data_IF_076984696936
#
_entry.id   IF_076984696936
#
_cell.length_a   1.000
_cell.length_b   1.000
_cell.length_c   1.000
_cell.angle_alpha   90.00
_cell.angle_beta   90.00
_cell.angle_gamma   90.00
#
_symmetry.space_group_name_H-M   'P 1'
#
loop_
_entity.id
_entity.type
_entity.pdbx_description
1 polymer ?
#
# COMPACT_ATOMS: atom_id res chain seq x y z
N UNK A 1 55.22 -34.25 -32.18
CA UNK A 1 54.20 -34.28 -32.82
C UNK A 1 52.57 -33.76 -32.20
N UNK A 2 51.96 -32.79 -31.97
CA UNK A 2 51.30 -32.08 -33.08
C UNK A 2 50.44 -30.51 -32.90
N UNK A 3 50.97 -30.15 -33.33
CA UNK A 3 50.27 -28.75 -33.28
C UNK A 3 49.02 -28.55 -33.22
N UNK A 4 48.07 -27.42 -32.21
CA UNK A 4 46.74 -27.40 -32.46
C UNK A 4 46.68 -25.56 -32.63
N UNK A 5 46.34 -25.48 -33.75
CA UNK A 5 46.19 -23.88 -34.01
C UNK A 5 45.29 -22.93 -33.26
N UNK A 6 46.08 -21.69 -33.15
CA UNK A 6 45.44 -20.41 -32.41
C UNK A 6 43.97 -19.99 -33.44
N UNK A 7 43.47 -19.80 -32.94
CA UNK A 7 41.65 -19.32 -33.50
C UNK A 7 41.72 -17.16 -32.99
N UNK A 8 42.09 -16.64 -33.45
CA UNK A 8 42.27 -15.52 -33.18
C UNK A 8 40.73 -14.92 -32.63
N UNK A 9 40.91 -14.30 -31.56
CA UNK A 9 40.10 -13.30 -31.05
C UNK A 9 39.68 -11.81 -32.33
N UNK A 10 38.23 -11.86 -32.77
CA UNK A 10 38.09 -10.47 -33.59
C UNK A 10 37.62 -9.65 -32.58
N UNK A 11 38.44 -8.35 -32.09
CA UNK A 11 38.18 -6.85 -31.44
C UNK A 11 36.90 -6.44 -32.31
N UNK A 12 35.73 -6.44 -31.74
CA UNK A 12 34.53 -5.63 -32.54
C UNK A 12 34.70 -4.07 -31.90
N UNK A 13 35.58 -3.37 -32.39
CA UNK A 13 35.19 -1.85 -32.61
C UNK A 13 34.08 -1.30 -32.52
N UNK A 14 33.24 -0.80 -31.52
CA UNK A 14 32.21 -0.02 -31.60
C UNK A 14 32.64 1.37 -31.70
N UNK A 15 32.63 2.13 -32.80
CA UNK A 15 32.89 3.13 -32.65
C UNK A 15 31.49 4.23 -31.85
N UNK A 16 31.93 5.71 -31.60
CA UNK A 16 30.80 6.27 -30.80
C UNK A 16 30.12 6.82 -32.00
N UNK A 17 28.82 6.77 -32.30
CA UNK A 17 27.98 7.57 -32.76
C UNK A 17 27.48 8.28 -32.19
N UNK A 18 27.67 9.87 -32.77
CA UNK A 18 27.36 10.91 -32.19
C UNK A 18 25.93 10.94 -31.88
N UNK A 19 25.23 11.42 -31.26
CA UNK A 19 24.21 11.86 -31.00
C UNK A 19 24.14 13.33 -31.39
N UNK A 20 23.27 13.10 -32.88
CA UNK A 20 23.07 14.73 -33.55
C UNK A 20 21.75 15.63 -32.60
N UNK A 21 22.04 16.32 -32.22
CA UNK A 21 20.20 17.10 -31.24
C UNK A 21 19.01 17.27 -32.66
N UNK A 22 18.56 16.29 -32.09
CA UNK A 22 17.12 16.44 -32.74
C UNK A 22 16.17 17.58 -32.26
N UNK A 23 16.23 18.46 -33.34
CA UNK A 23 14.68 19.78 -32.57
C UNK A 23 13.30 19.04 -32.46
N UNK A 24 12.86 19.96 -31.15
CA UNK A 24 11.63 19.64 -30.58
C UNK A 24 10.65 19.73 -31.62
N UNK A 25 9.48 18.40 -32.01
CA UNK A 25 8.54 18.85 -32.90
C UNK A 25 7.65 19.80 -32.47
N UNK A 26 7.20 20.67 -33.53
CA UNK A 26 6.21 21.70 -33.13
C UNK A 26 5.25 21.04 -32.19
N UNK A 27 4.93 21.84 -31.29
CA UNK A 27 4.03 21.14 -30.57
C UNK A 27 2.58 21.83 -31.23
N UNK A 28 1.36 20.81 -31.07
CA UNK A 28 0.07 21.93 -32.35
C UNK A 28 -0.48 23.15 -31.32
N UNK A 29 -1.35 23.55 -32.17
CA UNK A 29 -1.68 25.40 -31.60
C UNK A 29 -3.03 24.82 -30.32
N UNK A 30 -3.60 23.55 -30.71
CA UNK A 30 -4.72 22.61 -29.47
C UNK A 30 -3.93 22.49 -28.07
N UNK A 31 -2.63 22.40 -27.83
CA UNK A 31 -1.90 21.91 -26.98
C UNK A 31 -1.74 22.78 -26.18
N UNK A 32 -1.48 24.27 -26.49
CA UNK A 32 -1.01 25.75 -26.17
C UNK A 32 -2.06 26.49 -25.22
N UNK A 33 -3.68 26.12 -26.15
CA UNK A 33 -4.80 26.71 -25.29
C UNK A 33 -4.72 25.91 -23.62
N UNK A 34 -4.71 24.63 -24.07
CA UNK A 34 -5.42 24.15 -22.22
C UNK A 34 -4.64 24.14 -21.26
N UNK A 35 -3.28 24.52 -21.90
CA UNK A 35 -2.01 25.17 -20.43
C UNK A 35 -2.38 26.32 -19.81
N UNK A 36 -3.44 27.44 -20.09
CA UNK A 36 -3.23 28.46 -19.56
C UNK A 36 -4.71 29.18 -19.37
N UNK A 37 -5.80 28.19 -18.81
CA UNK A 37 -6.68 28.29 -17.97
C UNK A 37 -7.14 27.75 -16.87
N UNK A 38 -6.90 28.76 -15.20
CA UNK A 38 -6.78 28.30 -14.61
C UNK A 38 -8.40 27.79 -13.87
N UNK A 39 -9.59 27.93 -14.77
CA UNK A 39 -10.55 27.54 -14.98
C UNK A 39 -11.58 26.41 -15.39
N UNK A 40 -10.32 25.82 -16.58
CA UNK A 40 -10.72 24.63 -16.96
C UNK A 40 -10.84 23.29 -16.44
N UNK A 41 -11.78 23.47 -15.39
CA UNK A 41 -11.89 21.78 -14.61
C UNK A 41 -12.26 20.68 -16.13
N UNK A 42 -11.75 19.78 -15.71
CA UNK A 42 -11.24 18.84 -16.77
C UNK A 42 -12.85 18.19 -16.31
N UNK A 43 -14.34 18.43 -17.05
CA UNK A 43 -15.47 17.74 -16.85
C UNK A 43 -15.02 16.06 -16.80
N UNK A 44 -14.00 15.62 -16.87
CA UNK A 44 -14.17 13.57 -17.04
C UNK A 44 -13.73 13.34 -15.43
N UNK A 45 -13.34 14.40 -14.93
CA UNK A 45 -13.06 13.89 -13.33
C UNK A 45 -14.30 14.30 -12.12
N UNK A 46 -14.87 15.03 -12.91
CA UNK A 46 -16.57 15.78 -11.72
C UNK A 46 -17.40 14.75 -12.19
N UNK A 47 -17.55 14.14 -12.91
CA UNK A 47 -18.85 13.42 -13.54
C UNK A 47 -18.64 12.15 -13.61
N UNK A 48 -17.95 11.17 -12.61
CA UNK A 48 -17.86 9.74 -12.16
C UNK A 48 -19.51 9.63 -12.23
N UNK A 49 -20.29 8.20 -13.03
CA UNK A 49 -21.35 7.41 -12.76
C UNK A 49 -22.08 7.99 -11.42
N UNK A 50 -22.43 9.24 -11.01
CA UNK A 50 -23.45 9.03 -9.46
C UNK A 50 -24.23 7.63 -9.08
N UNK A 51 -24.36 6.80 -9.32
CA UNK A 51 -24.91 5.57 -9.00
C UNK A 51 -23.40 4.42 -8.67
N UNK A 52 -22.78 4.55 -9.75
CA UNK A 52 -21.63 3.70 -9.74
C UNK A 52 -20.91 4.35 -8.18
N UNK A 53 -20.79 5.35 -8.07
CA UNK A 53 -19.92 6.34 -6.85
C UNK A 53 -20.68 5.97 -5.74
N UNK A 54 -22.21 5.82 -5.70
CA UNK A 54 -22.97 5.60 -4.67
C UNK A 54 -22.78 3.64 -4.39
N UNK A 55 -22.82 2.80 -5.35
CA UNK A 55 -22.12 1.62 -5.27
C UNK A 55 -20.94 1.57 -4.52
N UNK A 56 -19.87 2.39 -5.20
CA UNK A 56 -18.57 2.54 -4.39
C UNK A 56 -18.68 2.63 -3.12
N UNK A 57 -19.26 3.69 -2.76
CA UNK A 57 -19.18 4.18 -1.38
C UNK A 57 -20.30 3.19 -0.45
N UNK A 58 -21.44 1.91 -0.58
CA UNK A 58 -21.80 1.69 0.12
C UNK A 58 -20.48 0.09 0.20
N UNK A 59 -19.85 -0.59 -1.02
CA UNK A 59 -18.90 -1.14 -0.53
C UNK A 59 -17.91 -1.00 0.34
N UNK A 60 -17.20 0.36 -0.15
CA UNK A 60 -16.32 0.88 1.02
C UNK A 60 -16.99 1.22 2.29
N UNK A 61 -18.15 1.17 2.97
CA UNK A 61 -18.72 1.06 3.84
C UNK A 61 -18.70 0.12 4.88
N UNK A 62 -19.06 -0.88 3.44
CA UNK A 62 -19.54 -2.36 4.46
C UNK A 62 -20.86 -2.82 4.14
N UNK A 63 -21.25 -1.94 3.30
CA UNK A 63 -23.23 -2.09 2.93
C UNK A 63 -22.48 -2.98 1.56
N UNK A 64 -22.31 -3.75 1.75
CA UNK A 64 -23.01 -5.08 0.23
C UNK A 64 -24.07 -5.20 -0.50
N UNK A 65 -24.99 -5.12 0.43
CA UNK A 65 -26.30 -5.26 -0.51
C UNK A 65 -26.55 -4.43 -1.45
N UNK A 66 -26.24 -2.86 -1.71
CA UNK A 66 -26.44 -2.37 -2.16
C UNK A 66 -25.58 -2.79 -3.65
N UNK A 67 -25.23 -3.72 -3.60
CA UNK A 67 -24.07 -4.62 -4.91
C UNK A 67 -25.29 -5.67 -5.19
N UNK A 68 -25.95 -5.88 -6.16
CA UNK A 68 -26.99 -7.18 -6.86
C UNK A 68 -25.40 -8.43 -7.00
N UNK A 69 -24.55 -8.29 -7.30
CA UNK A 69 -23.41 -9.15 -7.79
C UNK A 69 -22.78 -9.52 -6.27
N UNK A 70 -22.68 -8.78 -5.36
CA UNK A 70 -22.03 -8.96 -4.02
C UNK A 70 -23.10 -9.62 -3.06
N UNK A 71 -24.18 -9.19 -3.08
CA UNK A 71 -25.38 -9.76 -2.38
C UNK A 71 -25.97 -11.09 -2.33
N UNK A 72 -25.57 -11.80 -4.02
CA UNK A 72 -25.75 -12.67 -4.38
C UNK A 72 -24.62 -13.75 -3.83
N UNK A 73 -23.51 -13.41 -4.41
CA UNK A 73 -22.52 -14.17 -3.74
C UNK A 73 -21.51 -14.57 -2.78
N UNK A 74 -21.86 -12.80 -1.90
CA UNK A 74 -20.60 -13.35 -1.07
C UNK A 74 -21.18 -13.81 0.25
N UNK A 75 -23.43 -14.13 0.73
CA UNK A 75 -23.52 -15.32 0.88
C UNK A 75 -23.05 -16.64 1.13
N UNK A 76 -22.77 -16.81 0.03
CA UNK A 76 -22.59 -18.11 -0.39
C UNK A 76 -21.10 -18.39 -0.15
N UNK A 77 -20.36 -17.80 -0.32
CA UNK A 77 -18.67 -17.88 0.18
C UNK A 77 -18.58 -17.79 1.24
N UNK A 78 -19.10 -17.11 1.96
CA UNK A 78 -18.89 -16.57 3.58
C UNK A 78 -18.85 -18.39 4.35
N UNK A 79 -19.87 -19.58 3.68
CA UNK A 79 -20.33 -20.48 4.15
C UNK A 79 -19.83 -21.36 3.66
N UNK A 80 -18.71 -21.09 2.58
CA UNK A 80 -17.71 -22.44 2.46
C UNK A 80 -16.52 -22.25 3.65
N UNK A 81 -16.08 -23.24 4.46
CA UNK A 81 -14.59 -23.25 5.13
C UNK A 81 -13.17 -22.94 4.39
N UNK A 82 -12.43 -21.99 4.31
CA UNK A 82 -11.55 -21.54 3.96
C UNK A 82 -10.98 -20.04 3.76
N UNK A 83 -9.64 -20.27 4.45
CA UNK A 83 -9.13 -18.67 4.09
C UNK A 83 -7.54 -18.85 3.80
N UNK A 84 -6.73 -17.73 3.09
CA UNK A 84 -7.71 -16.42 2.81
C UNK A 84 -8.39 -16.33 2.12
N UNK A 85 -9.41 -15.41 1.96
CA UNK A 85 -10.49 -14.83 1.20
C UNK A 85 -10.37 -13.69 0.69
N UNK A 86 -10.91 -13.72 -0.71
CA UNK A 86 -11.21 -12.20 -1.24
C UNK A 86 -12.20 -11.35 -0.11
N UNK A 87 -11.57 -9.98 -0.01
CA UNK A 87 -11.93 -8.88 0.71
C UNK A 87 -13.44 -8.25 0.18
N UNK A 88 -13.36 -8.45 -1.18
CA UNK A 88 -14.85 -8.03 -1.75
C UNK A 88 -16.20 -9.24 -1.39
N UNK A 89 -15.64 -10.16 -2.49
CA UNK A 89 -17.21 -11.29 -2.52
C UNK A 89 -16.82 -12.42 -1.33
N UNK A 90 -16.00 -12.30 -0.71
CA UNK A 90 -15.34 -13.44 0.24
C UNK A 90 -15.23 -15.17 -0.85
N UNK A 91 -14.61 -15.46 -1.36
CA UNK A 91 -14.71 -16.31 -2.37
C UNK A 91 -13.12 -16.84 -1.94
N UNK A 92 -13.28 -18.02 -1.25
CA UNK A 92 -12.33 -18.84 -1.01
C UNK A 92 -10.66 -19.28 -1.30
N UNK A 93 -9.83 -18.89 -1.34
CA UNK A 93 -8.60 -19.35 -1.96
C UNK A 93 -8.33 -20.43 -1.46
N UNK A 94 -8.11 -20.80 -0.17
CA UNK A 94 -7.61 -22.20 0.20
C UNK A 94 -8.50 -23.35 0.30
N UNK A 95 -7.70 -24.36 0.57
CA UNK A 95 -8.59 -25.59 0.83
C UNK A 95 -9.67 -25.77 1.58
N UNK A 96 -10.65 -26.43 1.09
CA UNK A 96 -10.93 -27.32 0.03
C UNK A 96 -11.16 -26.84 -1.16
N UNK A 97 -12.22 -26.00 -1.07
CA UNK A 97 -12.85 -24.93 -2.04
C UNK A 97 -12.09 -24.09 -2.93
N UNK A 98 -10.54 -23.69 -2.62
CA UNK A 98 -10.13 -22.96 -3.45
C UNK A 98 -9.21 -22.83 -4.98
N UNK A 99 -9.35 -24.21 -5.10
CA UNK A 99 -8.91 -24.92 -6.53
C UNK A 99 -10.20 -24.60 -7.25
N UNK A 100 -11.29 -25.18 -6.90
CA UNK A 100 -12.42 -25.11 -7.95
C UNK A 100 -13.22 -23.46 -7.94
N UNK A 101 -13.21 -23.00 -6.47
CA UNK A 101 -12.90 -21.18 -7.12
C UNK A 101 -12.41 -20.74 -7.94
N UNK A 102 -11.54 -21.12 -8.06
CA UNK A 102 -10.06 -20.26 -8.91
C UNK A 102 -10.57 -20.69 -10.49
N UNK A 103 -10.73 -21.99 -10.47
CA UNK A 103 -11.30 -22.26 -11.95
C UNK A 103 -12.44 -21.70 -12.54
N UNK A 104 -13.21 -21.30 -11.49
CA UNK A 104 -14.11 -20.29 -11.78
C UNK A 104 -13.84 -18.73 -12.17
N UNK A 105 -12.61 -18.83 -11.97
CA UNK A 105 -12.23 -17.26 -12.25
C UNK A 105 -12.17 -16.41 -10.67
N UNK A 106 -12.23 -16.80 -9.74
CA UNK A 106 -12.32 -16.34 -8.39
C UNK A 106 -10.79 -16.37 -7.86
N UNK A 107 -10.04 -16.81 -8.45
CA UNK A 107 -8.73 -16.88 -7.73
C UNK A 107 -8.02 -15.56 -7.68
N UNK A 108 -6.86 -15.81 -6.78
CA UNK A 108 -5.97 -14.27 -6.19
C UNK A 108 -6.01 -13.77 -7.33
N UNK A 109 -5.60 -12.56 -6.98
CA UNK A 109 -5.05 -11.59 -8.15
C UNK A 109 -3.55 -11.22 -8.03
N UNK A 110 -2.97 -11.70 -8.77
CA UNK A 110 -1.46 -11.81 -8.43
C UNK A 110 -0.77 -10.78 -8.35
N UNK A 111 -1.32 -9.12 -8.65
CA UNK A 111 -0.78 -7.71 -7.90
C UNK A 111 -1.41 -7.74 -6.49
N UNK A 112 -2.42 -8.19 -6.25
CA UNK A 112 -3.17 -7.52 -5.19
C UNK A 112 -3.76 -8.78 -4.51
N UNK A 113 -3.34 -10.15 -3.62
CA UNK A 113 -4.13 -11.64 -3.21
C UNK A 113 -4.79 -10.87 -2.17
N UNK A 114 -5.70 -9.56 -2.26
CA UNK A 114 -6.44 -9.90 -0.96
C UNK A 114 -7.59 -9.81 -1.84
N UNK A 115 -7.56 -9.20 -3.24
CA UNK A 115 -8.77 -9.06 -4.65
C UNK A 115 -8.89 -10.86 -4.99
N UNK A 116 -9.62 -11.17 -5.75
CA UNK A 116 -10.28 -12.08 -6.56
C UNK A 116 -9.94 -11.67 -8.31
N UNK A 117 -9.44 -12.22 -9.12
CA UNK A 117 -9.39 -11.94 -10.61
C UNK A 117 -10.85 -11.19 -11.01
N UNK A 118 -12.35 -12.14 -10.83
CA UNK A 118 -12.98 -11.66 -10.61
C UNK A 118 -13.87 -10.27 -10.75
N UNK A 119 -13.28 -9.91 -9.42
CA UNK A 119 -13.82 -8.47 -8.24
C UNK A 119 -12.88 -7.32 -9.27
N UNK A 120 -11.75 -7.67 -9.51
CA UNK A 120 -10.96 -6.81 -10.08
C UNK A 120 -11.66 -6.46 -11.32
N UNK A 121 -11.93 -7.30 -12.22
CA UNK A 121 -12.17 -7.22 -13.63
C UNK A 121 -14.14 -6.32 -13.57
N UNK A 122 -14.54 -6.66 -12.50
CA UNK A 122 -15.56 -5.61 -12.50
C UNK A 122 -14.87 -4.48 -11.82
N UNK A 123 -14.30 -4.24 -10.91
CA UNK A 123 -13.22 -3.32 -10.72
C UNK A 123 -12.99 -2.21 -11.88
N UNK A 124 -12.26 -2.73 -12.78
CA UNK A 124 -11.76 -2.11 -14.53
C UNK A 124 -13.08 -1.72 -14.77
N UNK A 125 -14.06 -2.34 -15.31
CA UNK A 125 -15.12 -1.93 -15.43
C UNK A 125 -16.13 -0.84 -15.61
N UNK A 126 -15.79 -0.42 -14.14
CA UNK A 126 -16.42 0.42 -12.97
C UNK A 126 -15.56 1.49 -12.35
N UNK A 127 -14.56 2.01 -13.25
CA UNK A 127 -13.48 2.59 -12.90
C UNK A 127 -14.24 3.39 -11.59
N UNK A 128 -13.70 4.41 -10.68
CA UNK A 128 -14.44 5.05 -9.50
C UNK A 128 -13.69 4.96 -8.21
N UNK A 129 -14.95 5.37 -7.31
CA UNK A 129 -14.53 5.50 -6.00
C UNK A 129 -15.66 6.26 -5.38
N UNK A 130 -15.29 6.62 -3.82
CA UNK A 130 -16.12 7.56 -2.89
C UNK A 130 -15.19 7.58 -2.01
N UNK A 131 -15.86 8.77 -1.36
CA UNK A 131 -15.00 9.41 0.32
C UNK A 131 -15.59 8.79 1.13
N UNK A 132 -15.00 8.00 1.62
CA UNK A 132 -15.14 7.53 2.98
C UNK A 132 -13.91 7.45 3.61
N UNK A 133 -14.31 7.44 5.14
CA UNK A 133 -13.69 7.48 6.67
C UNK A 133 -12.80 6.53 6.67
N UNK A 134 -11.41 5.86 6.40
CA UNK A 134 -10.74 4.76 6.65
C UNK A 134 -9.64 5.19 7.63
N UNK A 135 -8.75 3.92 7.99
CA UNK A 135 -7.74 4.02 8.26
C UNK A 135 -6.88 3.66 7.38
N UNK A 136 -5.73 4.40 7.66
CA UNK A 136 -4.21 4.33 6.55
C UNK A 136 -3.14 4.26 7.56
N UNK A 137 -2.13 3.20 6.73
CA UNK A 137 -0.70 3.29 7.52
C UNK A 137 0.05 3.27 6.40
N UNK A 138 1.22 3.86 6.98
CA UNK A 138 2.30 4.35 6.10
C UNK A 138 3.71 3.25 6.91
N UNK A 139 4.66 2.68 6.28
CA UNK A 139 5.53 2.26 7.18
C UNK A 139 6.84 2.84 6.40
N UNK A 140 7.84 2.85 6.70
CA UNK A 140 9.24 3.28 5.92
C UNK A 140 10.31 2.66 6.68
N UNK A 141 11.26 2.41 6.15
CA UNK A 141 12.52 2.22 6.37
C UNK A 141 13.46 3.38 7.11
N UNK A 142 13.86 3.62 7.67
CA UNK A 142 14.67 4.76 8.19
C UNK A 142 16.28 4.40 7.83
N UNK A 143 16.92 5.44 7.42
CA UNK A 143 18.33 5.12 6.94
C UNK A 143 18.45 4.04 5.66
N UNK A 144 17.69 4.20 4.67
CA UNK A 144 17.26 2.91 3.72
C UNK A 144 18.24 3.67 2.90
N UNK A 145 18.78 4.92 2.61
CA UNK A 145 20.11 5.47 1.83
C UNK A 145 21.72 4.63 2.17
N UNK A 146 21.66 4.87 3.69
CA UNK A 146 22.59 4.55 4.29
C UNK A 146 23.06 2.59 4.29
N UNK A 147 22.01 2.40 4.02
CA UNK A 147 21.40 1.06 4.35
C UNK A 147 22.45 0.73 3.18
N UNK A 148 21.30 0.60 1.63
CA UNK A 148 21.54 0.75 0.41
C UNK A 148 23.65 0.97 0.26
N UNK A 149 23.88 2.09 0.20
CA UNK A 149 25.04 2.42 0.43
C UNK A 149 26.64 1.09 0.95
N UNK A 150 25.79 0.38 2.00
CA UNK A 150 26.70 -0.20 2.94
C UNK A 150 26.11 -1.80 2.15
N UNK A 151 25.55 -1.95 1.43
CA UNK A 151 24.92 -3.33 1.04
C UNK A 151 24.93 -3.70 -0.43
N UNK A 152 25.51 -4.95 -0.92
CA UNK A 152 25.50 -4.96 -1.97
C UNK A 152 23.83 -4.82 -2.45
N UNK A 153 23.28 -4.82 -3.86
CA UNK A 153 22.27 -4.44 -4.17
C UNK A 153 21.13 -5.90 -4.40
N UNK A 154 21.77 -6.60 -4.39
CA UNK A 154 20.99 -8.00 -3.96
C UNK A 154 20.78 -8.13 -2.52
N UNK A 155 21.87 -8.28 -1.96
CA UNK A 155 21.19 -8.29 0.05
C UNK A 155 20.17 -7.00 0.41
N UNK A 156 20.48 -6.23 -0.18
CA UNK A 156 19.24 -4.89 0.16
C UNK A 156 17.88 -5.17 -0.81
N UNK A 157 18.18 -5.57 -1.71
CA UNK A 157 17.07 -6.44 -2.51
C UNK A 157 16.43 -7.03 -1.34
N UNK A 158 17.02 -8.53 -0.88
CA UNK A 158 16.84 -9.12 -0.24
C UNK A 158 16.23 -8.91 1.19
N UNK A 159 16.73 -7.92 1.73
CA UNK A 159 16.21 -7.36 3.17
C UNK A 159 15.00 -6.47 2.26
N UNK A 160 14.64 -5.43 1.90
CA UNK A 160 13.21 -5.02 1.37
C UNK A 160 12.32 -6.01 0.74
N UNK A 161 12.47 -7.53 0.40
CA UNK A 161 11.83 -8.30 0.26
C UNK A 161 11.68 -9.02 1.53
N UNK A 162 11.97 -9.33 2.45
CA UNK A 162 11.77 -9.84 3.93
C UNK A 162 11.05 -9.09 4.54
N UNK A 163 11.04 -7.58 4.63
CA UNK A 163 10.25 -6.63 5.01
C UNK A 163 9.06 -6.81 4.45
N UNK A 164 9.32 -6.66 3.09
CA UNK A 164 7.85 -6.74 2.44
C UNK A 164 7.03 -7.89 2.76
N UNK A 165 7.60 -9.32 2.80
CA UNK A 165 6.71 -10.81 3.09
C UNK A 165 6.24 -10.07 4.85
N UNK A 166 7.08 -9.48 5.75
CA UNK A 166 6.62 -9.49 7.28
C UNK A 166 5.09 -8.72 6.53
N UNK A 167 5.25 -7.21 6.55
CA UNK A 167 4.52 -6.42 6.32
C UNK A 167 3.34 -7.38 6.05
N UNK A 168 3.06 -7.47 4.36
CA UNK A 168 2.31 -7.89 3.47
C UNK A 168 1.66 -9.09 4.31
N UNK A 169 2.09 -10.18 5.35
CA UNK A 169 1.47 -10.98 6.36
C UNK A 169 0.73 -10.34 7.05
N UNK A 170 1.27 -9.13 7.85
CA UNK A 170 0.61 -8.86 9.12
C UNK A 170 -0.64 -7.77 8.48
N UNK A 171 -0.51 -7.13 7.10
CA UNK A 171 -1.31 -5.99 6.77
C UNK A 171 -2.59 -7.08 6.58
N UNK A 172 -2.59 -8.19 5.76
CA UNK A 172 -3.24 -9.45 5.45
C UNK A 172 -4.28 -9.42 6.90
N UNK A 173 -3.32 -10.32 7.15
CA UNK A 173 -4.25 -10.94 8.48
C UNK A 173 -5.36 -10.37 9.50
N UNK A 174 -4.54 -8.66 10.01
CA UNK A 174 -5.35 -7.59 10.45
C UNK A 174 -6.44 -7.23 9.32
N UNK A 175 -6.64 -7.84 8.53
CA UNK A 175 -7.68 -7.41 8.00
C UNK A 175 -7.86 -6.28 6.60
N UNK A 176 -6.44 -5.56 6.74
CA UNK A 176 -5.76 -4.37 5.42
C UNK A 176 -5.92 -4.87 4.05
N UNK A 177 -5.45 -4.14 3.44
CA UNK A 177 -5.27 -4.21 1.87
C UNK A 177 -4.36 -3.59 1.68
N UNK A 178 -3.24 -3.54 1.19
CA UNK A 178 -1.79 -3.03 0.50
C UNK A 178 -2.44 -2.48 -0.77
N UNK A 179 -2.09 -0.79 -0.87
CA UNK A 179 -2.37 -0.13 -1.80
C UNK A 179 -1.15 -0.23 -2.35
N UNK A 180 0.13 0.17 -2.25
CA UNK A 180 1.22 0.09 -2.96
C UNK A 180 2.65 -0.22 -2.00
N UNK A 181 3.53 -0.52 -2.64
CA UNK A 181 4.79 -0.49 -2.01
C UNK A 181 5.81 0.71 -2.93
N UNK A 182 6.32 1.55 -2.19
CA UNK A 182 6.93 2.88 -2.50
C UNK A 182 8.65 2.79 -1.66
N UNK A 183 9.56 2.47 -2.97
CA UNK A 183 10.90 2.19 -2.49
C UNK A 183 11.02 1.04 -1.36
N UNK A 184 11.16 1.50 -0.41
CA UNK A 184 11.15 0.70 0.94
C UNK A 184 10.29 1.29 1.91
N UNK A 185 9.29 1.65 1.43
CA UNK A 185 7.96 2.08 2.23
C UNK A 185 6.92 1.01 1.29
N UNK A 186 6.06 1.08 2.53
CA UNK A 186 4.67 0.33 2.28
C UNK A 186 3.21 1.39 2.57
N UNK A 187 2.33 1.41 2.14
CA UNK A 187 1.05 1.64 1.80
C UNK A 187 0.18 0.92 1.85
N UNK A 188 -0.77 0.99 3.31
CA UNK A 188 -1.87 0.06 3.55
C UNK A 188 -3.02 0.91 3.43
N UNK A 189 -3.93 0.77 3.66
CA UNK A 189 -5.47 0.79 3.70
C UNK A 189 -6.54 -0.09 4.58
N UNK A 190 -6.75 0.37 5.75
CA UNK A 190 -8.44 -0.54 6.56
C UNK A 190 -9.47 0.13 6.15
N UNK A 191 -10.39 -0.09 4.89
CA UNK A 191 -11.64 0.31 4.88
C UNK A 191 -12.57 -0.66 5.31
N UNK A 192 -13.83 0.68 6.15
CA UNK A 192 -14.40 -0.46 6.86
C UNK A 192 -14.66 -1.60 6.23
N UNK A 193 -15.52 -1.87 4.72
CA UNK A 193 -15.72 -2.62 3.82
C UNK A 193 -15.15 -3.91 3.79
N UNK A 194 -14.08 -3.73 4.44
CA UNK A 194 -12.45 -5.00 4.45
C UNK A 194 -11.90 -5.31 5.44
N UNK A 195 -11.97 -4.02 6.12
CA UNK A 195 -11.59 -4.33 7.90
C UNK A 195 -12.33 -4.33 8.86
N UNK A 196 -13.61 -3.94 8.38
CA UNK A 196 -14.83 -4.08 9.66
C UNK A 196 -15.13 -2.69 10.18
N UNK A 197 -15.92 -1.93 11.02
CA UNK A 197 -15.89 -1.10 12.10
C UNK A 197 -14.95 -0.82 12.80
N UNK A 198 -14.22 -2.02 13.31
CA UNK A 198 -12.80 -1.62 13.77
C UNK A 198 -11.85 -1.80 12.98
N UNK A 199 -11.87 -1.15 12.10
CA UNK A 199 -10.72 -0.62 11.03
C UNK A 199 -9.49 0.30 11.94
N UNK A 200 -9.90 1.35 12.63
CA UNK A 200 -8.74 1.79 12.97
C UNK A 200 -8.12 1.09 14.15
N UNK A 201 -8.34 0.80 14.84
CA UNK A 201 -8.07 -0.67 16.27
C UNK A 201 -7.63 -1.40 15.20
N UNK A 202 -7.48 -2.10 13.53
CA UNK A 202 -6.89 -2.99 13.24
C UNK A 202 -5.48 -2.48 12.87
N UNK A 203 -5.60 -0.92 12.03
CA UNK A 203 -4.44 -0.06 11.28
C UNK A 203 -3.43 -0.31 12.73
N UNK A 204 -3.79 0.26 13.77
CA UNK A 204 -3.05 0.34 14.83
C UNK A 204 -2.28 -1.25 15.52
N UNK A 205 -3.13 -2.05 15.32
CA UNK A 205 -2.91 -3.32 15.65
C UNK A 205 -1.57 -4.26 14.51
N UNK A 206 -2.06 -3.43 12.97
CA UNK A 206 -1.03 -3.78 12.22
C UNK A 206 0.60 -3.13 12.44
N UNK A 207 0.29 -2.07 12.77
CA UNK A 207 1.55 -0.80 13.28
C UNK A 207 2.15 -1.46 14.07
N UNK A 208 2.03 -2.25 15.31
CA UNK A 208 1.87 -2.62 16.40
C UNK A 208 2.80 -4.01 15.88
N UNK A 209 2.29 -4.83 15.44
CA UNK A 209 2.58 -6.07 14.78
C UNK A 209 4.01 -5.98 14.04
N UNK A 210 3.83 -5.05 12.97
CA UNK A 210 4.74 -4.65 12.41
C UNK A 210 6.44 -4.61 12.90
N UNK A 211 6.06 -4.01 14.00
CA UNK A 211 7.54 -3.45 14.44
C UNK A 211 8.03 -4.40 15.58
N UNK A 212 6.87 -5.34 15.92
CA UNK A 212 7.59 -6.42 16.82
C UNK A 212 8.08 -7.53 15.61
N UNK A 213 7.44 -8.03 14.51
CA UNK A 213 7.24 -9.15 14.17
C UNK A 213 8.69 -8.43 12.58
N UNK A 214 9.16 -7.23 13.02
CA UNK A 214 10.80 -6.69 11.91
C UNK A 214 11.88 -6.66 13.04
N UNK A 215 11.04 -6.96 14.57
CA UNK A 215 12.48 -7.34 15.52
C UNK A 215 12.80 -8.01 15.95
N UNK A 216 12.28 -9.34 15.53
CA UNK A 216 11.86 -10.34 15.98
C UNK A 216 12.75 -11.76 14.86
N UNK A 217 12.05 -11.35 13.53
CA UNK A 217 12.29 -12.38 12.85
C UNK A 217 13.62 -12.50 12.07
N UNK A 218 13.96 -14.05 12.11
CA UNK A 218 14.79 -14.76 11.79
C UNK A 218 14.78 -14.65 10.17
N UNK A 219 14.23 -14.48 9.50
CA UNK A 219 14.15 -14.24 8.27
C UNK A 219 14.68 -12.61 7.56
N UNK A 220 14.96 -12.18 8.44
CA UNK A 220 15.68 -10.99 7.88
C UNK A 220 17.35 -11.11 8.20
N UNK A 221 17.85 -10.29 7.10
CA UNK A 221 19.00 -11.04 6.44
C UNK A 221 19.81 -9.22 7.47
N UNK A 222 19.44 -8.95 8.84
CA UNK A 222 19.99 -8.21 9.22
C UNK A 222 20.75 -8.69 10.48
N UNK A 223 21.64 -9.81 10.66
CA UNK A 223 22.23 -9.90 11.06
C UNK A 223 21.93 -10.35 12.74
N UNK A 224 20.60 -10.20 13.29
CA UNK A 224 19.48 -10.25 14.33
C UNK A 224 19.31 -8.86 14.74
N UNK A 225 19.78 -8.10 13.84
CA UNK A 225 19.15 -6.72 14.41
C UNK A 225 17.72 -6.41 13.99
N UNK A 226 17.00 -5.55 15.13
CA UNK A 226 15.58 -5.07 13.96
C UNK A 226 15.70 -4.37 13.15
N UNK A 227 14.65 -4.25 12.05
CA UNK A 227 14.74 -3.20 11.22
C UNK A 227 14.12 -2.20 11.51
N UNK A 228 14.76 -0.90 11.16
CA UNK A 228 14.50 0.67 11.80
C UNK A 228 13.59 1.27 10.84
N UNK A 229 12.55 0.66 10.93
CA UNK A 229 11.17 1.28 10.62
C UNK A 229 10.47 1.95 11.07
N UNK A 230 9.64 2.95 10.98
CA UNK A 230 8.85 4.26 11.00
C UNK A 230 8.00 3.74 10.65
N UNK A 231 6.45 4.16 11.54
CA UNK A 231 5.33 3.85 11.33
C UNK A 231 3.99 5.25 11.33
N UNK A 232 3.33 5.14 10.71
CA UNK A 232 2.51 6.36 10.82
C UNK A 232 0.87 5.79 10.63
N UNK A 233 0.10 6.31 11.40
CA UNK A 233 -1.43 5.92 11.16
C UNK A 233 -2.44 6.80 11.71
N UNK A 234 -3.20 6.91 10.54
CA UNK A 234 -4.20 8.29 10.54
C UNK A 234 -5.62 7.37 10.08
N UNK A 235 -6.76 8.04 10.80
CA UNK A 235 -7.71 7.71 10.58
C UNK A 235 -8.56 9.19 9.73
N UNK A 236 -9.14 9.19 8.68
CA UNK A 236 -9.81 10.57 8.04
C UNK A 236 -10.54 10.02 6.79
N UNK A 237 -11.06 10.86 6.28
CA UNK A 237 -11.71 11.08 5.10
C UNK A 237 -10.80 11.26 3.78
N UNK A 238 -11.05 10.18 3.12
CA UNK A 238 -10.40 10.05 1.76
C UNK A 238 -10.88 9.56 0.25
N UNK A 239 -10.95 10.30 -1.08
CA UNK A 239 -11.02 9.27 -1.74
C UNK A 239 -10.60 7.86 -2.13
N UNK A 240 -11.49 6.72 -1.96
CA UNK A 240 -11.02 5.26 -2.14
C UNK A 240 -11.39 4.81 -3.43
N UNK A 241 -10.71 4.62 -4.45
CA UNK A 241 -11.29 3.75 -5.59
C UNK A 241 -10.45 3.19 -6.20
N UNK A 242 -10.42 2.66 -7.84
CA UNK A 242 -9.17 2.68 -9.11
C UNK A 242 -9.05 3.66 -9.53
N UNK A 243 -8.00 4.21 -9.38
CA UNK A 243 -6.92 5.12 -9.78
C UNK A 243 -6.21 4.64 -11.04
N UNK A 244 -6.03 5.34 -12.13
CA UNK A 244 -6.03 5.40 -13.32
C UNK A 244 -6.54 5.58 -14.91
N UNK A 245 -6.32 5.24 -15.72
CA UNK A 245 -7.16 4.98 -17.14
C UNK A 245 -7.21 3.29 -17.81
N UNK A 246 -8.31 3.31 -18.14
CA UNK A 246 -9.07 2.01 -18.66
C UNK A 246 -7.82 1.37 -20.13
N UNK A 247 -7.34 0.54 -19.64
CA UNK A 247 -6.36 -0.29 -20.75
C UNK A 247 -4.80 0.32 -20.22
N UNK A 248 -4.46 0.73 -19.01
CA UNK A 248 -3.23 1.44 -18.74
C UNK A 248 -3.16 0.87 -17.36
N UNK A 249 -2.19 0.97 -16.37
CA UNK A 249 -1.98 0.62 -15.29
C UNK A 249 -3.36 1.16 -14.13
N UNK A 250 -3.96 0.42 -13.66
CA UNK A 250 -4.87 0.61 -12.88
C UNK A 250 -4.64 0.37 -11.03
N UNK A 251 -4.39 1.19 -10.15
CA UNK A 251 -4.27 1.45 -8.85
C UNK A 251 -5.64 1.46 -7.92
N UNK A 252 -6.17 0.46 -7.00
CA UNK A 252 -6.99 0.45 -5.76
C UNK A 252 -6.00 1.19 -4.81
N UNK A 253 -6.05 2.47 -4.73
CA UNK A 253 -5.59 3.23 -3.34
C UNK A 253 -6.73 4.64 -2.80
N UNK A 254 -5.75 5.55 -2.17
CA UNK A 254 -6.94 6.30 -1.46
C UNK A 254 -5.69 7.78 -2.21
N UNK A 255 -6.54 8.91 -2.46
CA UNK A 255 -6.46 10.19 -2.67
C UNK A 255 -7.12 11.26 -1.69
N UNK A 256 -6.20 12.12 -1.26
CA UNK A 256 -7.11 13.20 -0.50
C UNK A 256 -5.70 13.71 0.67
N UNK A 257 -5.80 14.97 1.35
CA UNK A 257 -5.24 15.49 2.30
C UNK A 257 -4.76 14.27 3.32
N UNK A 258 -5.57 13.26 3.94
CA UNK A 258 -5.55 12.52 4.76
C UNK A 258 -4.42 11.40 4.99
N UNK A 259 -4.40 11.02 3.69
CA UNK A 259 -3.27 10.06 2.69
C UNK A 259 -1.71 11.08 2.79
N UNK A 260 -1.53 12.49 2.55
CA UNK A 260 -0.56 12.96 3.01
C UNK A 260 -0.11 13.10 4.60
N UNK A 261 -1.04 13.45 5.15
CA UNK A 261 -1.14 13.33 6.59
C UNK A 261 -0.34 11.57 6.92
N UNK A 262 -0.94 11.14 6.61
CA UNK A 262 -0.21 9.63 7.38
C UNK A 262 1.18 9.59 6.73
N UNK A 263 1.33 9.88 5.36
CA UNK A 263 2.92 9.41 5.09
C UNK A 263 3.64 10.74 5.99
N UNK A 264 3.09 12.16 5.98
CA UNK A 264 3.82 12.86 7.48
C UNK A 264 4.40 12.29 8.35
N UNK A 265 3.06 11.43 9.23
CA UNK A 265 3.43 11.29 10.68
C UNK A 265 4.19 9.72 9.97
N UNK A 266 4.55 8.84 9.24
CA UNK A 266 5.44 7.93 9.24
C UNK A 266 7.12 8.72 9.22
N UNK A 267 6.93 9.75 8.00
CA UNK A 267 8.25 10.71 7.79
C UNK A 267 9.07 11.26 9.20
N UNK A 268 7.81 11.64 10.19
CA UNK A 268 8.18 12.16 11.41
C UNK A 268 8.37 10.81 12.18
N UNK A 269 7.58 9.54 12.36
CA UNK A 269 8.15 8.96 13.30
C UNK A 269 9.86 8.49 13.10
N UNK A 270 10.21 8.22 14.27
CA UNK A 270 12.04 7.78 14.29
C UNK A 270 11.96 6.38 13.90
N UNK A 271 13.24 5.84 13.79
CA UNK A 271 13.34 4.35 14.13
C UNK A 271 12.73 3.57 15.05
N UNK A 272 12.09 2.26 15.09
CA UNK A 272 11.41 1.55 15.94
C UNK A 272 10.08 2.46 16.08
N UNK A 273 9.28 3.35 15.56
CA UNK A 273 8.48 4.06 16.47
C UNK A 273 7.54 4.22 15.49
N UNK A 274 5.74 4.16 16.28
CA UNK A 274 4.52 4.58 15.77
C UNK A 274 4.37 5.70 16.17
N UNK A 275 3.51 6.30 15.33
CA UNK A 275 2.75 7.49 15.73
C UNK A 275 1.50 7.36 14.73
N UNK A 276 0.48 7.48 15.97
CA UNK A 276 -0.87 7.33 15.49
C UNK A 276 -1.33 8.97 15.70
N UNK A 277 -2.15 9.45 14.64
CA UNK A 277 -3.05 10.73 14.86
C UNK A 277 -3.70 10.51 15.83
N UNK A 278 -4.23 11.62 16.53
CA UNK A 278 -5.50 11.70 17.46
C UNK A 278 -7.08 10.92 17.02
N UNK A 279 -6.99 11.26 15.60
CA UNK A 279 -8.16 10.88 15.24
C UNK A 279 -8.46 9.29 14.59
N UNK A 280 -7.23 8.88 14.63
CA UNK A 280 -7.31 7.41 14.76
C UNK A 280 -7.02 6.52 15.85
N UNK A 281 -6.40 7.30 17.04
CA UNK A 281 -6.88 6.94 18.55
C UNK A 281 -8.13 6.62 19.20
N UNK A 282 -8.78 7.96 19.24
CA UNK A 282 -10.10 7.99 18.97
C UNK A 282 -11.09 7.37 18.58
N UNK A 283 -10.91 6.90 17.08
CA UNK A 283 -11.80 6.05 16.27
C UNK A 283 -11.49 4.32 16.60
N UNK A 284 -10.54 4.40 17.22
CA UNK A 284 -10.10 2.67 17.80
C UNK A 284 -10.61 2.88 19.41
N UNK A 285 -10.55 3.71 20.01
CA UNK A 285 -11.40 3.79 21.77
C UNK A 285 -9.83 3.32 22.57
N UNK A 286 -10.30 3.47 23.52
CA UNK A 286 -9.09 2.83 24.46
C UNK A 286 -8.78 1.55 24.24
N UNK A 287 -7.42 1.13 25.00
CA UNK A 287 -6.25 1.79 26.01
C UNK A 287 -5.65 2.67 25.58
N UNK A 288 -5.15 3.82 25.76
CA UNK A 288 -4.17 4.49 25.72
C UNK A 288 -2.70 4.41 26.43
N UNK A 289 -2.78 3.55 27.32
CA UNK A 289 -1.70 3.19 28.05
C UNK A 289 -0.42 3.21 27.37
N UNK A 290 1.04 3.86 27.66
CA UNK A 290 1.92 3.66 27.32
C UNK A 290 2.48 4.60 25.68
N UNK A 291 0.80 4.79 25.93
CA UNK A 291 1.70 6.36 24.57
C UNK A 291 1.90 7.15 24.89
N UNK A 292 2.82 8.34 24.47
CA UNK A 292 2.98 9.70 24.67
C UNK A 292 2.44 10.63 23.69
N UNK A 293 2.04 11.67 24.66
CA UNK A 293 1.01 12.76 23.22
C UNK A 293 1.95 13.77 23.10
N UNK A 294 2.30 13.73 21.63
CA UNK A 294 3.26 14.83 20.57
C UNK A 294 2.24 15.81 19.81
N UNK A 295 2.56 16.85 19.81
CA UNK A 295 3.03 17.97 18.84
C UNK A 295 3.62 18.18 17.68
N UNK A 296 3.10 17.43 16.58
CA UNK A 296 4.15 17.80 15.65
C UNK A 296 3.53 18.67 14.56
N UNK A 297 4.97 19.64 14.12
CA UNK A 297 4.83 20.66 12.96
C UNK A 297 5.22 19.49 11.80
N UNK A 298 4.04 19.37 10.99
CA UNK A 298 4.77 18.45 9.81
C UNK A 298 4.71 19.43 8.47
N UNK A 299 5.28 18.91 7.71
CA UNK A 299 5.91 19.83 6.81
C UNK A 299 4.09 19.82 5.77
N UNK A 300 4.40 21.27 5.46
CA UNK A 300 2.74 21.08 4.65
C UNK A 300 1.83 21.15 5.22
N UNK A 301 1.88 20.76 6.12
CA UNK A 301 0.48 21.31 7.33
C UNK A 301 0.21 22.49 8.39
N UNK A 302 -0.68 23.27 7.90
CA UNK A 302 -0.60 24.65 8.72
C UNK A 302 -0.57 24.35 9.95
N UNK A 303 -0.95 23.86 10.18
CA UNK A 303 -1.70 23.88 12.03
C UNK A 303 -0.82 22.49 12.47
N UNK A 304 -0.01 22.27 13.63
CA UNK A 304 0.38 21.35 14.57
C UNK A 304 -0.91 19.97 14.26
N UNK A 305 -0.36 19.11 14.35
CA UNK A 305 -0.56 17.52 14.65
C UNK A 305 -1.01 17.43 16.00
N UNK A 306 -1.89 16.89 16.72
CA UNK A 306 -1.61 16.12 18.10
C UNK A 306 -1.71 14.75 16.89
N UNK A 307 -0.45 13.72 17.73
CA UNK A 307 -0.08 12.78 17.78
C UNK A 307 0.63 11.77 18.93
N UNK A 308 -0.25 10.63 19.04
CA UNK A 308 0.23 9.82 19.52
C UNK A 308 1.78 8.99 19.29
N UNK A 309 2.86 8.46 20.42
CA UNK A 309 4.08 8.28 19.99
C UNK A 309 4.10 6.82 20.94
N UNK A 310 4.19 5.41 20.22
CA UNK A 310 4.76 4.45 20.74
C UNK A 310 5.65 4.20 20.45
N UNK A 311 6.66 3.84 20.91
CA UNK A 311 8.35 3.19 20.59
C UNK A 311 8.34 1.26 21.34
N UNK A 312 8.59 0.63 20.00
CA UNK A 312 9.20 -0.36 20.33
C UNK A 312 10.77 -0.44 20.95
N UNK A 313 10.67 -0.50 22.44
CA UNK A 313 11.97 -0.72 23.04
C UNK A 313 12.58 -1.82 23.71
N UNK A 314 12.16 -2.59 22.77
CA UNK A 314 12.84 -4.18 22.15
C UNK A 314 13.97 -3.86 22.65
N UNK A 315 14.28 -4.41 23.85
CA UNK A 315 16.03 -5.31 24.43
C UNK A 315 17.02 -4.01 24.43
N UNK A 316 16.85 -2.81 24.03
CA UNK A 316 17.71 -1.78 24.51
C UNK A 316 18.03 -1.85 25.92
N UNK A 317 17.10 -2.15 26.79
CA UNK A 317 17.54 -2.54 28.03
C UNK A 317 18.15 -3.46 28.86
N UNK A 318 18.36 -4.59 27.66
CA UNK A 318 18.90 -5.61 28.48
C UNK A 318 20.31 -5.75 28.57
N UNK A 319 21.15 -4.43 27.54
CA UNK A 319 22.91 -4.91 27.49
C UNK A 319 23.35 -3.35 28.76
N UNK A 320 22.22 -3.11 29.21
CA UNK A 320 22.99 -1.96 30.50
C UNK A 320 22.92 -2.39 32.06
N UNK A 321 23.28 -4.08 32.13
CA UNK A 321 23.37 -4.52 33.14
C UNK A 321 24.16 -5.42 33.58
#
# INVERSE_FOLDING_TARGET
>A
MGSIAALGARRIALAPTAVTSSDPMPESESDRDLANDPGARNPSLEDGDPEGNARWRAVLSGDYDANPALRGLRPVFRHLPSDPRCKLCSAPYGPPFGGIVKLLGFGPWAKNPSLCGACLRVMERHLGGADVELTMLFADLRGSTELGERMTSAAYRSLVNSYYGVAARVIRETGGVISKYLGDGVFALFVPGFSGPDHAQRGIEAARRMLRDTGASSDLPAEGRPLPVGIGVHTGSAYVGVVGKAGDLLEFTALGDAVNLTARLSSAAASRELLISDTALQAAGPPTDGLEPRELSLKGIARPVLAWSERDLGEVAARDR
#
